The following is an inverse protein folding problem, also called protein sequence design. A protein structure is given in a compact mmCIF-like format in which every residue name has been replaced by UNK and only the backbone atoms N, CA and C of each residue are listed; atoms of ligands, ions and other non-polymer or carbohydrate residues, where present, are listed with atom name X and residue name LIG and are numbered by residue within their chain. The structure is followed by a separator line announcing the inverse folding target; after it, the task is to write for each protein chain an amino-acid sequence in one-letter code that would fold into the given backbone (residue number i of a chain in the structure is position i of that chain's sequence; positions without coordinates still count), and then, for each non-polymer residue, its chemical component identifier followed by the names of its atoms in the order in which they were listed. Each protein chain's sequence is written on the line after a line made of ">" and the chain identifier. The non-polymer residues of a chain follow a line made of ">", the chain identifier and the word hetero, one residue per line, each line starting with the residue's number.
data_IF_021787326099
#
_entry.id   IF_021787326099
#
_cell.length_a   1.000
_cell.length_b   1.000
_cell.length_c   1.000
_cell.angle_alpha   90.00
_cell.angle_beta   90.00
_cell.angle_gamma   90.00
#
_symmetry.space_group_name_H-M   'P 1'
#
loop_
_entity.id
_entity.type
_entity.pdbx_description
1 polymer ?
#
# COMPACT_ATOMS: atom_id res chain seq x y z
N UNK A 1 -16.37 5.31 -11.15
CA UNK A 1 -15.52 5.44 -10.03
C UNK A 1 -14.14 5.32 -10.58
N UNK A 2 -13.31 6.32 -10.50
CA UNK A 2 -11.75 6.85 -10.44
C UNK A 2 -11.04 5.34 -9.52
N UNK A 3 -10.32 4.69 -10.30
CA UNK A 3 -9.69 3.53 -9.40
C UNK A 3 -8.56 4.11 -9.10
N UNK A 4 -8.30 4.77 -8.12
CA UNK A 4 -6.92 5.70 -7.01
C UNK A 4 -5.71 4.55 -7.29
N UNK A 5 -4.44 4.91 -8.02
CA UNK A 5 -3.10 4.48 -7.83
C UNK A 5 -3.26 4.03 -6.50
N UNK A 6 -2.88 2.41 -6.64
CA UNK A 6 -2.54 1.47 -5.66
C UNK A 6 -0.50 1.21 -5.21
N UNK A 7 -0.49 1.13 -4.14
CA UNK A 7 1.01 1.20 -3.59
C UNK A 7 1.23 -0.42 -4.16
N UNK A 8 2.62 -0.55 -4.83
CA UNK A 8 2.82 -1.63 -5.46
C UNK A 8 3.47 -2.37 -4.94
N UNK A 9 3.52 -2.48 -3.31
CA UNK A 9 4.03 -3.39 -2.09
C UNK A 9 3.20 -3.97 -1.90
N UNK A 10 2.05 -2.75 -1.03
CA UNK A 10 0.71 -3.37 0.20
C UNK A 10 -0.15 -3.44 -0.34
N UNK A 11 -0.71 -2.51 -1.78
CA UNK A 11 -1.98 -2.48 -2.09
C UNK A 11 -3.03 -1.42 -1.95
N UNK A 12 -2.45 -0.90 -0.70
CA UNK A 12 -2.92 0.87 -0.05
C UNK A 12 -3.49 2.05 -0.91
N UNK A 13 -4.20 2.54 -1.12
CA UNK A 13 -4.18 3.80 -1.69
C UNK A 13 -3.19 4.71 -1.73
N UNK A 14 -2.68 4.99 -3.05
CA UNK A 14 -1.65 6.31 -3.29
C UNK A 14 -1.85 7.55 -3.80
N UNK A 15 -1.70 8.73 -2.95
CA UNK A 15 -2.59 9.75 -3.37
C UNK A 15 -2.71 10.92 -2.19
N UNK A 16 -3.42 11.80 -2.87
CA UNK A 16 -3.97 12.75 -2.07
C UNK A 16 -5.07 12.38 -1.33
N UNK A 17 -5.96 12.61 -0.23
CA UNK A 17 -6.81 12.28 0.38
C UNK A 17 -7.40 13.57 1.54
N UNK A 18 -8.36 13.76 1.40
CA UNK A 18 -9.17 14.72 3.08
C UNK A 18 -9.46 13.48 3.81
N UNK A 19 -9.18 14.31 4.76
CA UNK A 19 -9.06 13.82 6.35
C UNK A 19 -10.42 13.98 6.83
N UNK A 20 -10.84 13.15 7.72
CA UNK A 20 -12.41 13.89 8.23
C UNK A 20 -12.37 14.89 9.36
N UNK A 21 -11.78 15.37 9.34
CA UNK A 21 -10.97 16.75 9.26
C UNK A 21 -10.95 17.75 9.07
N UNK A 22 -11.34 17.76 7.47
CA UNK A 22 -11.50 18.89 6.87
C UNK A 22 -9.51 18.71 5.94
N UNK A 23 -8.66 18.38 6.71
CA UNK A 23 -7.08 18.29 6.18
C UNK A 23 -6.84 17.75 5.03
N UNK A 24 -5.73 17.99 4.13
CA UNK A 24 -5.50 17.99 2.86
C UNK A 24 -3.99 16.71 3.80
N UNK A 25 -3.74 15.80 3.36
CA UNK A 25 -3.01 14.42 3.59
C UNK A 25 -2.45 14.23 2.31
N UNK A 26 -0.85 13.74 2.06
CA UNK A 26 -0.37 12.47 0.96
C UNK A 26 0.67 11.77 1.51
N UNK A 27 -0.22 10.48 0.87
CA UNK A 27 1.10 9.20 1.48
C UNK A 27 2.05 8.74 0.38
N UNK A 28 2.69 9.45 -0.56
CA UNK A 28 3.75 9.19 -1.46
C UNK A 28 5.04 8.86 -0.94
N UNK A 29 5.76 7.76 -1.71
CA UNK A 29 7.05 7.17 -1.32
C UNK A 29 7.81 8.85 -1.70
N UNK A 30 9.41 8.07 -1.26
CA UNK A 30 10.23 8.79 -2.01
C UNK A 30 11.42 8.36 -2.85
N UNK A 31 11.76 8.75 -4.00
CA UNK A 31 13.15 8.44 -4.50
C UNK A 31 14.15 8.82 -4.14
N UNK A 32 15.37 8.55 -4.65
CA UNK A 32 16.81 8.44 -3.52
C UNK A 32 17.06 10.32 -3.90
N UNK A 33 16.81 11.16 -5.14
CA UNK A 33 16.73 12.09 -5.29
C UNK A 33 15.70 13.20 -4.44
N UNK A 34 15.10 12.57 -3.41
CA UNK A 34 13.97 13.12 -2.85
C UNK A 34 12.43 13.70 -3.78
N UNK A 35 12.98 13.39 -4.61
CA UNK A 35 11.49 13.53 -5.46
C UNK A 35 10.47 12.83 -5.25
N UNK A 36 8.57 13.29 -5.27
CA UNK A 36 7.84 11.84 -5.28
C UNK A 36 8.13 10.59 -5.90
N UNK A 37 7.50 9.58 -5.39
CA UNK A 37 7.06 8.61 -5.72
C UNK A 37 5.54 7.96 -6.04
N UNK A 38 5.19 8.08 -7.12
CA UNK A 38 3.54 7.42 -7.08
C UNK A 38 2.92 6.06 -7.04
N UNK A 39 4.20 5.14 -7.63
CA UNK A 39 4.40 3.87 -7.26
C UNK A 39 3.88 3.69 -5.56
N UNK A 40 4.68 3.97 -4.91
CA UNK A 40 4.85 3.07 -3.29
C UNK A 40 4.22 4.17 -2.55
N UNK A 41 3.79 4.09 -1.22
CA UNK A 41 3.31 5.14 -0.27
C UNK A 41 4.76 5.34 0.60
N UNK A 42 4.56 6.05 1.51
CA UNK A 42 5.56 6.46 2.23
C UNK A 42 6.04 5.27 3.36
N UNK A 43 4.99 4.72 3.51
CA UNK A 43 5.36 3.53 4.89
C UNK A 43 6.11 2.66 3.78
N UNK A 44 6.07 2.13 2.70
CA UNK A 44 6.77 1.17 1.81
C UNK A 44 7.74 1.49 1.14
N UNK A 45 8.12 2.76 0.97
CA UNK A 45 9.19 2.97 -0.08
C UNK A 45 9.64 4.57 0.34
N UNK A 46 11.01 4.57 1.45
CA UNK A 46 11.79 6.15 1.09
C UNK A 46 12.84 6.14 1.02
N UNK A 47 13.68 7.49 0.04
CA UNK A 47 14.64 7.72 0.15
C UNK A 47 15.33 6.33 -1.28
N UNK A 48 14.61 5.86 -2.27
CA UNK A 48 15.31 5.19 -3.10
C UNK A 48 14.72 3.73 -2.61
N UNK A 49 14.26 3.19 -1.45
CA UNK A 49 14.54 1.75 -0.94
C UNK A 49 13.46 1.56 0.03
N UNK A 50 12.55 0.31 -0.57
CA UNK A 50 12.11 -0.51 0.82
C UNK A 50 12.43 -0.08 1.97
N UNK A 51 11.12 0.27 3.22
CA UNK A 51 11.59 0.31 4.39
C UNK A 51 11.42 -0.48 5.24
N UNK A 52 11.57 -2.05 4.43
CA UNK A 52 11.40 -2.74 5.18
C UNK A 52 12.24 -4.13 4.13
N UNK A 53 13.77 -4.28 3.49
CA UNK A 53 13.69 -4.63 2.62
C UNK A 53 13.88 -6.35 3.12
N UNK A 54 13.08 -6.84 3.90
CA UNK A 54 13.60 -8.29 3.86
C UNK A 54 11.79 -8.76 4.37
N UNK A 55 11.16 -7.85 4.39
CA UNK A 55 9.72 -8.39 4.68
C UNK A 55 9.35 -9.73 3.40
N UNK A 56 8.51 -10.19 3.69
CA UNK A 56 8.15 -11.27 2.62
C UNK A 56 6.60 -10.77 2.10
N UNK A 57 5.81 -11.80 1.31
CA UNK A 57 5.17 -11.52 0.86
C UNK A 57 3.58 -12.08 1.53
N UNK A 58 3.86 -13.09 2.32
CA UNK A 58 3.09 -13.65 3.32
C UNK A 58 2.90 -12.75 4.89
N UNK A 59 3.84 -11.63 4.76
CA UNK A 59 3.90 -10.63 6.00
C UNK A 59 2.92 -9.80 5.74
N UNK A 60 3.14 -9.38 4.68
CA UNK A 60 2.59 -8.15 3.92
C UNK A 60 1.02 -8.41 3.40
N UNK A 61 0.89 -9.54 3.29
CA UNK A 61 -0.48 -9.83 3.48
C UNK A 61 -1.40 -10.04 4.37
N UNK A 62 -0.62 -10.16 5.32
CA UNK A 62 -1.22 -10.43 7.12
C UNK A 62 -1.47 -9.09 6.93
N UNK A 63 -0.52 -8.26 6.89
CA UNK A 63 -0.60 -6.33 7.28
C UNK A 63 -1.47 -5.91 6.80
N UNK A 64 -1.97 -6.00 5.57
CA UNK A 64 -2.49 -5.51 4.73
C UNK A 64 -4.28 -5.68 4.86
N UNK A 65 -4.19 -7.39 5.29
CA UNK A 65 -5.51 -7.86 5.85
C UNK A 65 -5.78 -7.30 7.11
N UNK A 66 -5.44 -7.23 7.95
CA UNK A 66 -5.30 -6.49 9.40
C UNK A 66 -5.57 -5.10 9.29
N UNK A 67 -5.27 -4.32 8.41
CA UNK A 67 -5.64 -3.08 7.73
C UNK A 67 -7.08 -2.77 7.64
N UNK A 68 -7.52 -3.48 6.41
CA UNK A 68 -8.81 -3.78 5.77
C UNK A 68 -9.83 -4.01 6.91
N UNK A 69 -9.22 -5.01 7.79
CA UNK A 69 -10.56 -5.14 8.93
C UNK A 69 -10.86 -4.34 9.99
N UNK A 70 -9.61 -3.65 10.45
CA UNK A 70 -9.10 -3.08 12.03
C UNK A 70 -9.90 -1.48 11.11
N UNK A 71 -8.86 -1.08 10.12
CA UNK A 71 -9.17 0.60 9.56
C UNK A 71 -10.68 0.86 8.18
N UNK A 72 -10.25 -0.20 8.33
CA UNK A 72 -11.25 0.09 6.54
C UNK A 72 -12.70 -0.65 7.03
N UNK A 73 -12.92 -1.42 8.14
CA UNK A 73 -13.94 -2.05 8.60
C UNK A 73 -14.33 -3.22 7.40
N UNK A 74 -13.24 -4.03 6.75
CA UNK A 74 -13.91 -5.46 5.53
C UNK A 74 -13.92 -6.57 6.64
N UNK A 75 -15.19 -6.90 6.27
CA UNK A 75 -14.87 -8.51 6.52
C UNK A 75 -14.19 -9.53 6.58
N UNK A 76 -13.53 -9.99 7.40
CA UNK A 76 -12.48 -10.49 7.68
C UNK A 76 -12.53 -11.73 6.25
N UNK A 77 -13.72 -12.17 6.05
CA UNK A 77 -13.24 -13.59 4.71
C UNK A 77 -12.66 -12.48 3.09
N UNK A 78 -14.19 -11.73 3.19
CA UNK A 78 -13.16 -10.57 1.72
C UNK A 78 -12.24 -10.04 1.90
N UNK A 79 -11.56 -9.24 3.47
CA UNK A 79 -10.58 -8.99 3.47
C UNK A 79 -9.04 -10.08 2.89
N UNK A 80 -9.01 -11.12 3.57
CA UNK A 80 -8.18 -12.70 2.73
C UNK A 80 -8.36 -12.28 1.54
N UNK A 81 -9.67 -12.75 0.83
CA UNK A 81 -9.62 -12.92 -0.41
C UNK A 81 -9.39 -11.87 -1.51
N UNK A 82 -9.60 -10.60 -1.19
CA UNK A 82 -8.62 -9.69 -2.04
C UNK A 82 -7.14 -9.22 -1.66
N UNK A 83 -6.49 -9.53 -0.28
CA UNK A 83 -4.90 -9.95 -0.47
C UNK A 83 -4.55 -10.81 -1.02
N UNK A 84 -5.30 -12.11 -1.33
CA UNK A 84 -4.69 -13.24 -1.67
C UNK A 84 -4.91 -12.92 -3.32
N UNK A 85 -5.69 -12.16 -3.80
CA UNK A 85 -5.78 -11.99 -5.03
C UNK A 85 -5.08 -10.72 -5.90
N UNK A 86 -5.26 -9.54 -4.96
CA UNK A 86 -4.39 -8.74 -5.28
C UNK A 86 -2.30 -8.33 -5.14
N UNK A 87 -2.11 -8.69 -3.53
CA UNK A 87 -1.40 -8.73 -3.47
C UNK A 87 0.21 -9.54 -3.96
N UNK A 88 -0.17 -10.66 -4.55
CA UNK A 88 1.06 -11.25 -5.52
C UNK A 88 1.30 -10.48 -6.99
N UNK A 89 0.43 -9.91 -7.27
CA UNK A 89 0.36 -9.08 -8.42
C UNK A 89 1.28 -7.74 -8.65
N UNK A 90 1.34 -7.81 -7.20
CA UNK A 90 1.84 -6.01 -7.56
C UNK A 90 3.60 -5.96 -7.60
N UNK A 91 3.97 -4.86 -8.31
CA UNK A 91 5.31 -5.25 -8.21
C UNK A 91 6.34 -5.63 -7.82
N UNK A 92 6.38 -5.30 -6.58
CA UNK A 92 7.46 -5.85 -4.83
C UNK A 92 7.48 -7.24 -4.90
N UNK A 93 6.38 -8.03 -5.57
CA UNK A 93 5.99 -9.26 -5.24
C UNK A 93 6.07 -10.45 -6.48
N UNK A 94 5.62 -9.52 -7.71
CA UNK A 94 5.28 -10.50 -8.86
C UNK A 94 6.85 -11.16 -8.97
N UNK A 95 6.91 -12.47 -8.96
CA UNK A 95 7.92 -13.11 -9.58
C UNK A 95 7.49 -12.98 -10.98
N UNK A 96 8.34 -12.95 -11.90
CA UNK A 96 8.58 -12.73 -13.24
C UNK A 96 8.45 -13.98 -13.58
#
# INVERSE_FOLDING_TARGET
>A
MEQKPRCQSCGIPVGEFIQKDGSKAANFGTNMDGSTNSEYCSTCFQKGTYTDPDETLETMMEKTEMNMIENLHFPTARAHDLVEEITPKLKRWKRL
#
